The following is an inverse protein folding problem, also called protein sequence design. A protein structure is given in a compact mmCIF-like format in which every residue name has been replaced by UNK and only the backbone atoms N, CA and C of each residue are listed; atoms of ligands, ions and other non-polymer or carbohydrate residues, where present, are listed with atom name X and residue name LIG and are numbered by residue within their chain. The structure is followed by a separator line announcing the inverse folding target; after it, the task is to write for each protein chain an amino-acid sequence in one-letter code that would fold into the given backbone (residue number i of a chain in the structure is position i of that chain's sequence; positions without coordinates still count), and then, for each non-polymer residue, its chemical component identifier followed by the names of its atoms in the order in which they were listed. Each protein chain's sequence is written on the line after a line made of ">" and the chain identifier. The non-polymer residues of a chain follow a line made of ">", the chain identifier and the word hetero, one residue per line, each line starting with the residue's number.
data_IF_400958677081
#
_entry.id   IF_400958677081
#
_cell.length_a   1.000
_cell.length_b   1.000
_cell.length_c   1.000
_cell.angle_alpha   90.00
_cell.angle_beta   90.00
_cell.angle_gamma   90.00
#
_symmetry.space_group_name_H-M   'P 1'
#
loop_
_entity.id
_entity.type
_entity.pdbx_description
1 polymer ?
#
# COMPACT_ATOMS: atom_id res chain seq x y z
N UNK A 1 -61.91 2.23 -52.06
CA UNK A 1 -61.48 2.94 -50.63
C UNK A 1 -60.25 2.37 -50.19
N UNK A 2 -59.13 3.28 -50.43
CA UNK A 2 -57.92 2.76 -49.19
C UNK A 2 -57.01 1.68 -49.51
N UNK A 3 -55.70 2.36 -49.88
CA UNK A 3 -54.72 1.47 -50.51
C UNK A 3 -53.61 0.72 -49.38
N UNK A 4 -52.79 -0.28 -49.93
CA UNK A 4 -52.00 -0.78 -48.97
C UNK A 4 -50.67 -0.38 -48.88
N UNK A 5 -50.06 0.17 -47.81
CA UNK A 5 -48.57 0.84 -48.06
C UNK A 5 -47.26 -0.31 -48.08
N UNK A 6 -46.35 0.20 -49.05
CA UNK A 6 -45.23 -0.55 -48.79
C UNK A 6 -44.32 -0.79 -47.69
N UNK A 7 -43.89 -2.12 -47.93
CA UNK A 7 -42.60 -2.13 -46.88
C UNK A 7 -41.34 -2.32 -47.35
N UNK A 8 -40.42 -1.22 -47.78
CA UNK A 8 -39.35 -0.96 -48.35
C UNK A 8 -38.16 -1.52 -47.26
N UNK A 9 -37.76 -2.69 -48.15
CA UNK A 9 -36.74 -3.43 -47.20
C UNK A 9 -35.69 -2.59 -47.14
N UNK A 10 -35.00 -1.23 -46.54
CA UNK A 10 -33.95 -0.46 -46.39
C UNK A 10 -32.55 -1.66 -45.80
N UNK A 11 -31.80 -1.94 -46.25
CA UNK A 11 -30.43 -2.42 -45.66
C UNK A 11 -29.58 -1.42 -44.50
N UNK A 12 -29.16 -1.85 -43.36
CA UNK A 12 -27.82 -1.61 -42.91
C UNK A 12 -27.07 -2.39 -42.17
N UNK A 13 -26.51 -2.82 -43.60
CA UNK A 13 -24.95 -3.72 -42.72
C UNK A 13 -23.98 -2.87 -41.79
N UNK A 14 -24.46 -3.32 -40.18
CA UNK A 14 -23.40 -2.50 -39.90
C UNK A 14 -21.91 -3.57 -40.14
N UNK A 15 -20.97 -2.37 -40.72
CA UNK A 15 -19.84 -2.68 -40.87
C UNK A 15 -19.06 -2.44 -39.31
N UNK A 16 -18.85 -3.15 -38.25
CA UNK A 16 -17.85 -2.66 -37.38
C UNK A 16 -16.41 -3.11 -38.34
N UNK A 17 -16.19 -1.93 -38.58
CA UNK A 17 -14.93 -1.81 -38.53
C UNK A 17 -13.96 -1.91 -37.49
N UNK A 18 -13.41 -3.12 -37.12
CA UNK A 18 -12.10 -2.92 -35.88
C UNK A 18 -11.08 -2.44 -36.43
N UNK A 19 -11.14 -0.80 -35.87
CA UNK A 19 -9.98 -0.29 -35.45
C UNK A 19 -8.72 -1.34 -34.91
N UNK A 20 -7.86 -1.66 -35.80
CA UNK A 20 -6.86 -2.25 -34.82
C UNK A 20 -5.93 -1.06 -34.68
N UNK A 21 -5.97 -0.79 -33.38
CA UNK A 21 -4.92 -0.23 -32.64
C UNK A 21 -3.74 -0.75 -33.21
N UNK A 22 -2.63 -0.12 -33.91
CA UNK A 22 -1.70 -0.77 -33.53
C UNK A 22 -0.92 -1.22 -32.00
N UNK A 23 -0.41 -2.40 -31.85
CA UNK A 23 0.01 -2.94 -29.98
C UNK A 23 0.83 -1.28 -29.65
N UNK A 24 0.79 -1.16 -28.37
CA UNK A 24 1.80 0.01 -28.22
C UNK A 24 3.08 -0.76 -28.07
N UNK A 25 4.06 0.10 -27.74
CA UNK A 25 5.92 -0.60 -27.06
C UNK A 25 5.32 -1.36 -26.39
N UNK A 26 6.31 -2.69 -26.16
CA UNK A 26 6.58 -3.41 -25.43
C UNK A 26 6.52 -2.64 -24.23
N UNK A 27 6.43 -3.68 -23.00
CA UNK A 27 6.66 -3.01 -21.84
C UNK A 27 8.32 -3.49 -21.39
N UNK A 28 8.80 -2.91 -20.74
CA UNK A 28 10.11 -3.01 -20.28
C UNK A 28 9.91 -4.37 -18.96
N UNK A 29 11.15 -5.10 -18.72
CA UNK A 29 11.17 -6.24 -18.47
C UNK A 29 11.25 -5.64 -16.88
N UNK A 30 10.69 -6.17 -15.84
CA UNK A 30 9.58 -5.65 -14.60
C UNK A 30 11.39 -5.89 -13.57
N UNK A 31 11.96 -7.15 -13.53
CA UNK A 31 13.35 -7.69 -12.91
C UNK A 31 14.22 -6.94 -13.48
N UNK A 32 14.48 -6.13 -14.33
CA UNK A 32 15.90 -5.44 -15.31
C UNK A 32 15.42 -4.27 -14.85
N UNK A 33 14.29 -3.36 -15.34
CA UNK A 33 13.80 -2.27 -14.96
C UNK A 33 12.65 -2.35 -14.11
N UNK A 34 12.47 -2.38 -12.81
CA UNK A 34 11.08 -2.16 -12.28
C UNK A 34 10.66 -0.88 -12.45
N UNK A 35 11.34 0.16 -12.37
CA UNK A 35 11.09 1.48 -12.48
C UNK A 35 10.68 1.88 -13.77
N UNK A 36 11.27 1.20 -15.12
CA UNK A 36 10.73 1.90 -16.00
C UNK A 36 9.31 0.61 -16.53
N UNK A 37 9.43 -0.15 -16.03
CA UNK A 37 8.38 -1.28 -15.68
C UNK A 37 7.28 -0.72 -14.78
N UNK A 38 7.39 0.07 -13.80
CA UNK A 38 6.58 0.72 -13.34
C UNK A 38 5.47 2.23 -13.59
N UNK A 39 6.52 2.73 -13.93
CA UNK A 39 5.70 3.79 -15.15
C UNK A 39 5.52 3.58 -15.96
N UNK A 40 5.61 2.79 -17.15
CA UNK A 40 4.58 1.75 -17.92
C UNK A 40 3.13 1.52 -17.68
N UNK A 41 3.25 0.94 -16.69
CA UNK A 41 1.75 -0.16 -15.68
C UNK A 41 1.07 1.46 -15.36
N UNK A 42 1.65 2.66 -15.08
CA UNK A 42 1.08 3.73 -13.75
C UNK A 42 0.17 4.08 -15.34
N UNK A 43 0.89 4.27 -16.56
CA UNK A 43 -0.22 4.89 -17.62
C UNK A 43 -1.09 4.04 -18.49
N UNK A 44 -0.43 2.30 -18.30
CA UNK A 44 -1.57 1.23 -19.18
C UNK A 44 -2.48 0.37 -18.21
N UNK A 45 -2.26 0.27 -16.80
CA UNK A 45 -2.97 0.09 -16.12
C UNK A 45 -4.48 0.66 -16.06
N UNK A 46 -5.66 0.27 -15.19
CA UNK A 46 -6.74 0.55 -14.89
C UNK A 46 -6.68 1.85 -14.02
N UNK A 47 -7.39 2.79 -14.55
CA UNK A 47 -6.92 3.93 -13.94
C UNK A 47 -7.34 3.17 -12.05
N UNK A 48 -7.91 2.30 -11.27
CA UNK A 48 -8.19 2.44 -10.55
C UNK A 48 -7.15 1.91 -9.57
N UNK A 49 -5.96 1.27 -10.41
CA UNK A 49 -4.71 0.66 -10.11
C UNK A 49 -3.35 2.15 -9.88
N UNK A 50 -3.68 2.83 -9.96
CA UNK A 50 -2.64 4.10 -10.38
C UNK A 50 -1.75 4.05 -9.37
N UNK A 51 -2.71 4.90 -7.94
CA UNK A 51 -1.75 4.68 -6.74
C UNK A 51 -1.09 3.16 -6.25
N UNK A 52 -1.38 1.90 -6.69
CA UNK A 52 -0.42 0.90 -6.53
C UNK A 52 0.30 0.71 -6.90
N UNK A 53 0.70 1.13 -8.49
CA UNK A 53 1.72 1.12 -9.14
C UNK A 53 3.09 2.33 -9.15
N UNK A 54 1.95 3.78 -8.58
CA UNK A 54 2.83 4.68 -7.86
C UNK A 54 3.62 3.95 -6.37
N UNK A 55 2.92 3.51 -6.04
CA UNK A 55 3.56 2.68 -4.43
C UNK A 55 4.74 1.69 -5.13
N UNK A 56 4.62 0.85 -5.25
CA UNK A 56 5.43 -0.06 -6.16
C UNK A 56 6.99 0.41 -7.02
N UNK A 57 6.53 1.36 -7.63
CA UNK A 57 7.30 2.17 -8.77
C UNK A 57 8.21 3.15 -7.52
N UNK A 58 7.76 3.97 -6.22
CA UNK A 58 8.36 4.56 -6.09
C UNK A 58 9.14 3.85 -5.01
N UNK A 59 9.38 2.71 -4.09
CA UNK A 59 10.07 1.94 -4.06
C UNK A 59 11.21 1.37 -4.17
N UNK A 60 11.01 0.78 -5.87
CA UNK A 60 12.03 0.14 -6.80
C UNK A 60 12.53 2.16 -6.99
N UNK A 61 12.29 3.07 -7.18
CA UNK A 61 13.02 4.21 -7.65
C UNK A 61 13.76 4.95 -6.20
N UNK A 62 13.45 4.32 -4.73
CA UNK A 62 13.91 5.01 -3.84
C UNK A 62 15.23 3.71 -3.46
N UNK A 63 15.22 2.60 -3.79
CA UNK A 63 16.11 1.62 -3.84
C UNK A 63 17.01 1.59 -4.66
N UNK A 64 17.02 2.55 -5.54
CA UNK A 64 18.02 2.89 -7.11
C UNK A 64 18.45 3.92 -6.88
N UNK A 65 18.34 4.69 -5.68
CA UNK A 65 18.87 6.46 -6.09
C UNK A 65 18.32 7.06 -6.32
N UNK A 66 17.13 6.71 -6.89
CA UNK A 66 16.50 7.78 -8.38
C UNK A 66 15.22 8.17 -7.09
N UNK A 67 15.86 9.28 -6.21
CA UNK A 67 14.92 10.02 -5.42
C UNK A 67 13.86 11.22 -5.57
N UNK A 68 14.24 11.64 -7.06
CA UNK A 68 13.45 12.90 -7.70
C UNK A 68 12.20 11.92 -8.26
N UNK A 69 12.37 10.73 -8.55
CA UNK A 69 11.15 9.94 -9.36
C UNK A 69 10.23 9.40 -8.13
N UNK A 70 11.00 8.78 -7.11
CA UNK A 70 10.28 8.70 -5.69
C UNK A 70 9.27 9.77 -5.20
N UNK A 71 9.77 10.88 -4.74
CA UNK A 71 9.47 11.91 -4.31
C UNK A 71 7.84 11.98 -5.37
N UNK A 72 8.01 12.47 -6.61
CA UNK A 72 7.04 12.76 -7.33
C UNK A 72 6.00 11.79 -7.41
N UNK A 73 6.12 9.98 -7.33
CA UNK A 73 4.76 9.32 -7.26
C UNK A 73 4.47 9.43 -6.28
N UNK A 74 5.22 9.57 -5.23
CA UNK A 74 4.42 9.59 -3.43
C UNK A 74 3.55 11.20 -3.46
N UNK A 75 4.07 11.73 -3.95
CA UNK A 75 3.38 13.18 -4.01
C UNK A 75 2.28 13.16 -4.72
N UNK A 76 2.12 12.07 -5.74
CA UNK A 76 1.39 12.19 -7.15
C UNK A 76 0.06 11.21 -6.07
N UNK A 77 0.52 10.13 -5.15
CA UNK A 77 -0.34 9.18 -4.74
C UNK A 77 -1.10 9.47 -3.90
N UNK A 78 -0.31 10.60 -2.68
CA UNK A 78 -0.41 10.80 -1.46
C UNK A 78 -1.49 11.73 -1.72
N UNK A 79 -1.84 12.94 -2.77
CA UNK A 79 -2.76 13.52 -3.02
C UNK A 79 -3.96 13.31 -3.19
N UNK A 80 -4.03 12.09 -4.15
CA UNK A 80 -5.21 11.68 -5.11
C UNK A 80 -6.16 10.57 -3.34
N UNK A 81 -4.94 10.18 -2.48
CA UNK A 81 -5.29 9.93 -1.07
C UNK A 81 -5.92 11.19 0.11
N UNK A 82 -5.63 11.64 -0.08
CA UNK A 82 -6.13 13.01 1.05
C UNK A 82 -7.26 13.51 0.33
N UNK A 83 -7.45 13.64 -0.94
CA UNK A 83 -9.01 13.91 -1.53
C UNK A 83 -9.64 13.01 -1.66
N UNK A 84 -9.58 11.63 -0.78
CA UNK A 84 -10.38 10.67 -0.66
C UNK A 84 -10.72 10.81 0.56
N UNK A 85 -10.15 11.51 1.67
CA UNK A 85 -10.03 11.29 2.88
C UNK A 85 -10.33 12.54 3.60
N UNK A 86 -10.36 14.06 3.14
CA UNK A 86 -10.64 15.45 3.15
C UNK A 86 -11.53 15.50 4.42
N UNK A 87 -12.16 16.57 5.56
CA UNK A 87 -13.22 16.69 6.03
C UNK A 87 -14.51 17.04 5.26
N UNK A 88 -14.38 17.56 3.99
CA UNK A 88 -15.68 17.98 3.68
C UNK A 88 -16.62 16.66 2.73
N UNK A 89 -17.64 17.30 2.90
CA UNK A 89 -18.98 16.84 2.46
C UNK A 89 -18.36 15.96 1.31
N UNK A 90 -18.12 16.03 0.50
CA UNK A 90 -17.56 15.17 -0.95
C UNK A 90 -16.58 14.10 -0.57
N UNK A 91 -16.14 13.79 0.26
CA UNK A 91 -15.10 13.14 0.97
C UNK A 91 -15.81 12.34 2.01
N UNK A 92 -16.60 12.93 2.56
CA UNK A 92 -18.02 11.52 2.99
C UNK A 92 -18.76 10.59 1.92
N UNK A 93 -18.93 11.36 1.08
CA UNK A 93 -19.62 10.59 0.25
C UNK A 93 -18.47 10.29 -0.82
N UNK A 94 -17.82 10.25 -0.87
CA UNK A 94 -16.81 9.16 -1.41
C UNK A 94 -16.49 8.11 -0.84
N UNK A 95 -16.43 8.31 0.80
CA UNK A 95 -16.44 7.25 1.83
C UNK A 95 -17.54 6.62 1.57
N UNK A 96 -18.71 6.88 1.44
CA UNK A 96 -19.89 5.96 1.08
C UNK A 96 -20.14 5.70 -0.40
N UNK A 97 -19.63 5.88 -0.95
CA UNK A 97 -19.63 5.76 -2.75
C UNK A 97 -18.76 4.67 -2.59
N UNK A 98 -17.34 4.70 -2.41
CA UNK A 98 -15.82 3.41 -2.04
C UNK A 98 -16.51 2.35 -1.22
N UNK A 99 -17.71 1.85 -0.58
CA UNK A 99 -18.44 1.04 0.06
C UNK A 99 -19.46 0.11 -1.26
N UNK A 100 -20.04 0.82 -2.05
CA UNK A 100 -20.76 0.56 -2.97
C UNK A 100 -19.76 -0.30 -4.25
N UNK A 101 -20.16 -1.30 -4.93
CA UNK A 101 -19.53 -1.68 -6.06
C UNK A 101 -17.79 -2.22 -6.10
N UNK A 102 -17.82 -2.81 -7.25
CA UNK A 102 -16.61 -4.12 -7.40
C UNK A 102 -15.85 -3.14 -8.10
N UNK A 103 -15.60 -1.43 -8.32
CA UNK A 103 -14.80 -0.84 -8.59
C UNK A 103 -14.32 0.12 -7.62
N UNK A 104 -13.48 -0.30 -6.28
CA UNK A 104 -12.69 0.21 -5.18
C UNK A 104 -11.05 0.86 -6.05
N UNK A 105 -10.88 1.73 -6.41
CA UNK A 105 -9.76 2.40 -6.47
C UNK A 105 -9.10 1.72 -5.26
N UNK A 106 -7.39 1.30 -5.81
CA UNK A 106 -6.82 1.12 -4.75
C UNK A 106 -6.48 2.02 -3.70
N UNK A 107 -6.22 2.09 -2.54
CA UNK A 107 -5.53 3.15 -2.07
C UNK A 107 -4.25 2.69 -0.34
N UNK A 108 -4.43 0.92 -0.56
CA UNK A 108 -3.70 0.81 0.47
C UNK A 108 -4.65 0.72 1.59
N UNK A 109 -4.37 -0.14 2.41
CA UNK A 109 -4.43 -0.67 3.26
C UNK A 109 -3.59 0.12 4.92
N UNK A 110 -3.90 0.41 6.03
CA UNK A 110 -3.70 0.95 7.03
C UNK A 110 -1.46 1.25 6.56
N UNK A 111 -1.12 0.04 7.09
CA UNK A 111 -0.06 -0.11 6.83
C UNK A 111 0.72 0.57 5.63
N UNK A 112 0.17 0.52 4.63
CA UNK A 112 0.62 0.50 2.48
C UNK A 112 0.86 2.23 3.11
N UNK A 113 -0.90 2.65 3.76
CA UNK A 113 -0.67 4.13 3.59
C UNK A 113 0.50 4.94 4.73
N UNK A 114 0.86 4.33 5.74
CA UNK A 114 1.74 4.84 6.51
C UNK A 114 2.96 4.47 5.74
N UNK A 115 2.89 3.67 5.09
CA UNK A 115 4.69 3.78 4.39
C UNK A 115 4.26 4.66 3.36
N UNK A 116 3.94 4.89 2.82
CA UNK A 116 3.80 6.22 2.05
C UNK A 116 4.25 7.70 2.38
N UNK A 117 3.81 7.81 3.51
CA UNK A 117 3.85 8.77 4.31
C UNK A 117 5.27 9.00 5.06
N UNK A 118 6.13 7.11 5.87
CA UNK A 118 6.92 7.25 5.84
C UNK A 118 8.77 7.57 4.73
N UNK A 119 7.89 6.99 3.73
CA UNK A 119 8.98 7.22 2.78
C UNK A 119 8.93 8.71 2.36
N UNK A 120 7.74 9.31 2.31
CA UNK A 120 7.59 11.07 1.68
C UNK A 120 8.10 11.56 2.66
N UNK A 121 8.68 11.62 4.04
CA UNK A 121 8.79 12.05 5.14
C UNK A 121 10.25 12.09 5.11
N UNK A 122 10.78 10.93 5.03
CA UNK A 122 12.46 10.54 4.31
C UNK A 122 12.91 11.47 3.59
N UNK A 123 12.27 11.49 2.55
CA UNK A 123 12.81 12.26 1.19
C UNK A 123 12.59 14.02 1.44
N UNK A 124 11.32 14.43 1.96
CA UNK A 124 11.31 15.46 2.38
C UNK A 124 12.37 16.16 3.42
N UNK A 125 12.86 15.29 4.32
CA UNK A 125 14.27 15.18 5.44
C UNK A 125 15.48 15.36 4.27
N UNK A 126 15.79 14.54 3.38
CA UNK A 126 16.38 14.67 2.26
C UNK A 126 16.83 15.81 1.94
N UNK A 127 15.60 16.49 1.46
CA UNK A 127 15.77 17.97 0.95
C UNK A 127 16.24 19.20 1.66
N UNK A 128 15.92 18.76 2.67
CA UNK A 128 16.03 19.54 3.45
C UNK A 128 15.03 20.15 4.48
N UNK A 129 13.66 19.49 3.87
CA UNK A 129 12.42 20.08 4.53
C UNK A 129 11.86 19.78 5.74
N UNK A 130 12.90 19.37 7.07
CA UNK A 130 12.52 19.03 8.17
C UNK A 130 11.08 19.14 9.00
N UNK A 131 10.68 20.11 8.81
CA UNK A 131 8.95 20.62 8.89
C UNK A 131 8.16 19.70 8.17
N UNK A 132 7.96 19.74 6.64
CA UNK A 132 7.41 18.67 5.79
C UNK A 132 7.83 17.44 6.28
N UNK A 133 8.66 16.80 6.43
CA UNK A 133 9.19 15.10 7.19
C UNK A 133 7.87 15.28 8.70
N UNK A 134 8.45 16.16 9.07
CA UNK A 134 7.81 15.88 10.48
C UNK A 134 6.30 15.72 10.33
N UNK A 135 5.60 16.88 9.22
CA UNK A 135 4.04 16.31 8.82
C UNK A 135 3.77 15.22 8.25
N UNK A 136 4.86 14.61 7.58
CA UNK A 136 4.36 13.01 7.22
C UNK A 136 4.16 11.65 8.22
N UNK A 137 5.40 12.21 8.95
CA UNK A 137 5.81 11.09 9.93
C UNK A 137 4.11 11.65 11.06
N UNK A 138 3.67 12.87 11.25
CA UNK A 138 2.01 12.67 11.47
C UNK A 138 1.08 11.64 11.57
N UNK A 139 0.78 12.38 10.05
CA UNK A 139 0.22 12.07 8.78
C UNK A 139 0.11 10.54 8.88
N UNK A 140 1.32 9.66 9.08
CA UNK A 140 1.05 8.20 8.70
C UNK A 140 0.78 7.76 10.11
N UNK A 141 0.98 8.35 11.42
CA UNK A 141 -0.25 7.86 12.53
C UNK A 141 -1.46 8.32 12.08
N UNK A 142 -1.63 8.87 11.76
CA UNK A 142 -3.32 9.25 11.41
C UNK A 142 -4.04 7.99 10.29
N UNK A 143 -3.09 8.18 9.48
CA UNK A 143 -3.36 6.98 8.41
C UNK A 143 -3.50 5.59 9.09
N UNK A 144 -3.18 5.54 9.89
CA UNK A 144 -3.26 3.89 10.74
C UNK A 144 -4.15 4.23 11.99
N UNK A 145 -4.84 5.19 12.30
CA UNK A 145 -5.75 5.25 13.00
C UNK A 145 -7.22 5.21 11.95
N UNK A 146 -8.23 4.37 12.73
CA UNK A 146 -9.13 3.75 12.20
C UNK A 146 -10.36 5.70 11.71
N UNK A 147 -10.66 6.08 10.78
CA UNK A 147 -11.58 6.80 10.80
C UNK A 147 -13.24 6.84 11.04
N UNK A 148 -13.99 5.64 10.89
CA UNK A 148 -15.15 5.33 11.62
C UNK A 148 -15.26 5.24 13.21
N UNK A 149 -14.26 5.09 14.05
CA UNK A 149 -14.63 4.43 15.46
C UNK A 149 -13.81 4.98 15.85
N UNK A 150 -12.22 5.58 16.07
CA UNK A 150 -11.38 6.86 16.45
C UNK A 150 -10.93 5.53 17.90
N UNK A 151 -11.41 4.25 17.83
CA UNK A 151 -10.77 3.76 19.05
C UNK A 151 -9.56 2.58 19.11
N UNK A 152 -9.09 2.56 17.81
CA UNK A 152 -7.42 1.81 17.17
C UNK A 152 -6.69 2.86 16.66
N UNK A 153 -5.73 3.58 17.87
CA UNK A 153 -4.43 4.34 17.12
C UNK A 153 -3.30 3.79 17.10
N UNK A 154 -2.90 4.13 15.61
CA UNK A 154 -1.73 3.01 15.52
C UNK A 154 -0.14 2.63 16.85
N UNK A 155 0.05 1.84 16.37
CA UNK A 155 1.59 1.07 17.41
C UNK A 155 2.69 1.37 16.52
N UNK A 156 3.03 1.90 16.04
CA UNK A 156 4.21 2.56 14.89
C UNK A 156 5.13 3.13 16.10
N UNK A 157 6.21 2.50 16.61
CA UNK A 157 7.59 3.15 16.84
C UNK A 157 7.85 4.27 16.75
N UNK A 158 8.43 4.31 15.38
CA UNK A 158 9.48 4.82 14.67
C UNK A 158 8.87 6.30 14.05
N UNK A 159 7.42 6.22 14.01
CA UNK A 159 6.62 7.07 13.78
C UNK A 159 6.77 8.30 14.83
N UNK A 160 6.42 8.22 15.62
CA UNK A 160 6.40 9.03 17.17
C UNK A 160 7.60 8.74 17.20
N UNK A 161 8.65 8.68 16.73
CA UNK A 161 10.07 8.35 17.23
C UNK A 161 10.70 9.84 16.75
N UNK A 162 10.35 9.55 14.83
CA UNK A 162 10.28 10.60 13.52
C UNK A 162 9.88 12.27 14.01
N UNK A 163 8.94 11.89 14.51
CA UNK A 163 7.81 13.26 14.81
C UNK A 163 8.67 14.15 15.70
N UNK A 164 9.14 13.28 16.74
CA UNK A 164 9.81 14.17 18.27
C UNK A 164 11.27 14.15 17.76
N UNK A 165 12.29 13.61 16.75
CA UNK A 165 13.35 13.95 16.29
C UNK A 165 13.12 15.17 15.73
N UNK A 166 12.18 15.02 14.79
CA UNK A 166 12.03 16.33 13.46
C UNK A 166 11.77 17.18 14.39
N UNK A 167 11.00 17.28 15.58
CA UNK A 167 11.02 18.28 16.56
C UNK A 167 12.52 19.17 17.26
N UNK A 168 12.60 18.24 17.49
CA UNK A 168 14.15 18.32 18.45
C UNK A 168 14.75 19.30 17.37
N UNK A 169 15.16 18.81 16.25
CA UNK A 169 16.18 19.35 14.80
C UNK A 169 15.10 20.73 14.79
N UNK A 170 14.02 21.03 14.78
CA UNK A 170 13.51 22.32 14.46
C UNK A 170 13.35 23.08 15.90
N UNK A 171 14.17 22.38 16.71
CA UNK A 171 14.42 23.25 17.89
C UNK A 171 13.43 23.72 18.97
N UNK A 172 12.04 22.61 18.83
CA UNK A 172 11.11 22.42 19.53
C UNK A 172 11.79 21.36 20.51
N UNK A 173 10.38 20.84 21.61
CA UNK A 173 10.68 20.01 22.15
C UNK A 173 9.94 18.86 21.64
N UNK A 174 10.48 17.25 21.91
CA UNK A 174 10.40 16.16 20.93
C UNK A 174 9.83 15.43 22.39
N UNK A 175 9.88 15.27 23.34
CA UNK A 175 9.88 14.88 25.02
C UNK A 175 8.44 13.62 24.72
N UNK A 176 7.57 14.70 24.32
CA UNK A 176 5.81 13.46 24.49
C UNK A 176 5.95 12.42 23.51
N UNK A 177 6.44 13.13 21.77
CA UNK A 177 6.76 11.92 21.19
C UNK A 177 7.53 10.56 21.44
N UNK A 178 8.94 10.89 22.35
CA UNK A 178 9.83 10.29 22.37
C UNK A 178 9.13 9.29 23.56
N UNK A 179 8.58 9.61 24.29
CA UNK A 179 7.75 8.77 25.74
C UNK A 179 6.59 7.80 24.61
N UNK A 180 5.63 8.13 23.78
CA UNK A 180 5.13 7.17 23.11
C UNK A 180 5.95 6.44 22.52
N UNK A 181 6.97 6.49 21.57
CA UNK A 181 7.90 5.55 20.94
C UNK A 181 8.51 4.79 21.86
N UNK A 182 8.97 5.79 23.20
CA UNK A 182 9.63 4.20 24.22
C UNK A 182 8.46 3.62 25.07
N UNK A 183 7.34 3.99 25.01
CA UNK A 183 6.35 3.29 25.81
C UNK A 183 5.91 1.66 25.00
N UNK A 184 5.99 1.74 23.68
CA UNK A 184 5.74 0.73 22.91
C UNK A 184 6.82 -0.20 22.64
N UNK A 185 8.42 0.58 22.49
CA UNK A 185 9.60 -0.22 21.59
C UNK A 185 9.67 -1.30 23.38
N UNK A 186 10.19 -2.42 22.40
CA UNK A 186 10.58 -3.67 23.34
C UNK A 186 12.19 -3.39 23.88
N UNK A 187 12.71 -2.71 23.70
CA UNK A 187 13.81 -1.82 24.12
C UNK A 187 13.99 -0.70 24.22
N UNK A 188 15.20 -0.03 25.15
CA UNK A 188 15.38 1.65 24.95
C UNK A 188 15.61 1.79 24.02
N UNK A 189 14.70 3.09 23.04
CA UNK A 189 15.47 4.10 22.08
C UNK A 189 16.51 4.41 22.56
N UNK A 190 17.44 4.64 21.58
CA UNK A 190 18.40 5.55 21.59
C UNK A 190 17.38 7.51 21.76
N UNK A 191 18.51 7.69 23.14
CA UNK A 191 17.83 9.19 23.05
C UNK A 191 18.20 10.45 21.93
N UNK A 192 17.60 11.75 21.47
CA UNK A 192 17.82 12.39 20.53
C UNK A 192 18.63 12.61 20.69
N UNK A 193 19.76 12.90 19.20
CA UNK A 193 21.00 13.70 19.29
C UNK A 193 21.52 15.30 18.52
N UNK A 194 20.97 15.87 18.75
CA UNK A 194 20.77 17.08 17.77
C UNK A 194 21.56 17.52 17.10
N UNK A 195 22.67 17.05 17.50
CA UNK A 195 23.87 17.22 16.80
C UNK A 195 24.15 16.26 15.53
N UNK A 196 23.53 14.98 15.48
CA UNK A 196 23.82 13.99 14.90
C UNK A 196 23.13 14.51 13.16
N UNK A 197 24.25 14.33 12.32
CA UNK A 197 24.41 14.93 11.00
C UNK A 197 24.13 14.23 9.99
N UNK A 198 23.76 12.84 10.33
CA UNK A 198 24.02 11.72 9.50
C UNK A 198 22.64 10.63 9.62
N UNK A 199 21.72 10.62 9.07
CA UNK A 199 20.60 10.07 9.86
C UNK A 199 20.26 8.75 8.44
N UNK A 200 20.21 7.62 9.12
CA UNK A 200 20.01 6.44 8.23
C UNK A 200 18.93 5.93 8.25
N UNK A 201 18.40 5.79 7.20
CA UNK A 201 16.87 5.30 7.46
C UNK A 201 17.23 3.66 6.85
N UNK A 202 16.34 2.31 7.38
CA UNK A 202 16.97 0.78 7.32
C UNK A 202 15.11 0.06 6.86
N UNK A 203 15.43 -0.58 5.68
CA UNK A 203 14.48 -1.00 5.59
C UNK A 203 15.11 -3.48 5.36
N UNK A 204 14.53 -3.98 5.89
CA UNK A 204 14.83 -5.06 5.31
C UNK A 204 13.91 -6.28 5.57
N UNK A 205 13.95 -7.77 5.08
CA UNK A 205 12.95 -8.36 4.95
C UNK A 205 11.84 -8.54 4.23
N UNK A 206 11.15 -9.66 3.76
CA UNK A 206 9.97 -9.61 3.51
C UNK A 206 8.49 -8.96 3.90
N UNK A 207 7.89 -8.15 3.50
CA UNK A 207 6.84 -7.59 3.73
C UNK A 207 5.49 -8.56 3.36
N UNK A 208 4.47 -7.87 3.84
CA UNK A 208 3.17 -8.74 4.02
C UNK A 208 2.77 -9.15 2.45
N UNK A 209 2.31 -9.90 2.16
CA UNK A 209 1.59 -10.12 0.95
C UNK A 209 -0.03 -10.41 1.71
N UNK A 210 -0.95 -10.18 0.36
CA UNK A 210 -2.36 -10.70 0.52
C UNK A 210 -2.79 -11.84 -0.18
N UNK A 211 -3.57 -12.12 0.33
CA UNK A 211 -4.43 -13.57 0.06
C UNK A 211 -5.85 -13.52 -0.09
N UNK A 212 -6.83 -13.91 -0.64
CA UNK A 212 -8.37 -14.54 -0.01
C UNK A 212 -8.48 -16.14 0.05
N UNK A 213 -9.49 -16.34 1.09
CA UNK A 213 -9.87 -17.45 1.60
C UNK A 213 -11.88 -17.03 1.71
N UNK A 214 -12.65 -18.70 1.64
CA UNK A 214 -13.80 -18.30 1.78
C UNK A 214 -14.68 -18.67 0.57
N UNK A 215 -15.59 -19.06 1.10
CA UNK A 215 -16.45 -19.91 -0.02
C UNK A 215 -16.61 -18.72 -1.51
N UNK A 216 -16.59 -17.36 -1.01
CA UNK A 216 -16.83 -16.89 -2.15
C UNK A 216 -15.23 -15.63 -2.02
N UNK A 217 -14.47 -16.14 -1.54
CA UNK A 217 -13.08 -15.09 -1.84
C UNK A 217 -13.15 -14.29 -0.93
N UNK A 218 -14.34 -14.08 0.14
CA UNK A 218 -14.69 -12.43 0.42
C UNK A 218 -13.55 -12.38 1.83
N UNK A 219 -12.32 -13.25 2.46
CA UNK A 219 -12.09 -13.19 3.17
C UNK A 219 -10.83 -12.79 3.14
N UNK A 220 -10.03 -11.41 3.20
CA UNK A 220 -9.06 -11.14 3.05
C UNK A 220 -7.65 -11.76 3.79
N UNK A 221 -6.77 -12.12 3.76
CA UNK A 221 -5.53 -13.18 4.74
C UNK A 221 -4.32 -12.60 4.50
N UNK A 222 -3.55 -12.15 5.32
CA UNK A 222 -1.83 -11.79 4.87
C UNK A 222 -1.35 -13.04 5.14
N UNK A 223 -0.25 -12.98 4.52
CA UNK A 223 1.05 -14.25 4.45
C UNK A 223 2.06 -13.25 4.87
N UNK A 224 3.09 -14.06 5.99
CA UNK A 224 3.71 -12.69 6.10
C UNK A 224 4.99 -14.07 5.91
N UNK A 225 6.61 -14.22 5.88
CA UNK A 225 7.56 -14.96 5.40
C UNK A 225 8.79 -14.25 6.76
N UNK A 226 9.56 -15.97 7.01
CA UNK A 226 10.18 -15.18 7.81
C UNK A 226 11.51 -14.67 7.05
N UNK A 227 12.26 -13.91 8.16
CA UNK A 227 13.27 -12.90 7.27
C UNK A 227 14.50 -13.12 7.60
N UNK A 228 15.15 -13.21 6.64
CA UNK A 228 16.42 -13.38 6.82
C UNK A 228 17.40 -13.03 7.80
N UNK A 229 17.21 -11.88 7.17
CA UNK A 229 17.92 -10.10 7.96
C UNK A 229 17.16 -9.85 9.66
N UNK A 230 17.54 -9.35 10.49
CA UNK A 230 17.21 -9.47 11.60
C UNK A 230 17.37 -7.56 12.14
N UNK A 231 18.90 -7.29 11.80
CA UNK A 231 19.25 -6.38 12.17
C UNK A 231 20.30 -5.81 10.82
N UNK A 232 20.45 -4.68 11.32
CA UNK A 232 21.76 -3.83 10.42
C UNK A 232 23.17 -3.43 11.68
N UNK A 233 24.14 -3.21 10.95
CA UNK A 233 25.52 -2.76 11.75
C UNK A 233 25.58 -2.24 10.71
N UNK A 234 25.83 -0.56 10.96
CA UNK A 234 26.92 0.44 10.43
C UNK A 234 28.07 0.21 11.12
N UNK A 235 29.23 0.25 9.87
CA UNK A 235 30.47 0.24 10.23
C UNK A 235 31.32 0.97 9.45
N UNK A 236 32.41 1.93 9.72
CA UNK A 236 33.35 2.59 9.36
C UNK A 236 34.44 2.27 9.70
N UNK A 237 35.33 1.21 8.52
CA UNK A 237 36.25 0.82 8.46
C UNK A 237 35.85 -1.01 9.48
N UNK A 238 36.92 -1.00 10.35
CA UNK A 238 36.61 -1.93 11.12
C UNK A 238 35.78 -1.53 12.56
N UNK A 239 35.66 -0.09 12.77
CA UNK A 239 34.56 0.17 13.63
C UNK A 239 33.01 0.19 13.81
N UNK A 240 32.71 -0.39 14.64
CA UNK A 240 31.07 -0.70 14.74
C UNK A 240 30.38 0.88 14.96
N UNK A 241 30.06 1.78 14.25
CA UNK A 241 29.21 2.67 14.58
C UNK A 241 27.86 2.50 15.58
N UNK A 242 27.26 1.77 15.05
CA UNK A 242 26.09 1.44 15.64
C UNK A 242 25.15 0.27 14.98
N UNK A 243 24.29 -0.26 15.48
CA UNK A 243 23.86 -1.19 15.90
C UNK A 243 22.14 -1.46 15.77
N UNK A 244 21.46 -1.90 14.89
CA UNK A 244 19.77 -1.38 14.97
C UNK A 244 19.26 -2.59 14.60
N UNK A 245 18.30 -2.77 15.72
CA UNK A 245 17.50 -3.51 15.84
C UNK A 245 16.04 -2.99 14.81
N UNK A 246 14.95 -3.82 14.65
CA UNK A 246 13.93 -3.51 14.52
C UNK A 246 13.05 -2.15 15.11
N UNK A 247 12.79 -1.34 14.75
CA UNK A 247 11.82 -0.04 15.53
C UNK A 247 10.02 -1.04 14.95
N UNK A 248 9.69 -1.06 14.12
CA UNK A 248 8.67 -1.38 13.64
C UNK A 248 8.52 -2.77 12.58
N UNK A 249 7.59 -3.66 12.89
CA UNK A 249 7.71 -5.12 11.81
C UNK A 249 6.27 -4.77 10.95
N UNK A 250 6.29 -4.94 10.03
CA UNK A 250 5.12 -4.59 9.15
C UNK A 250 4.28 -5.46 9.09
N UNK A 251 5.34 -7.25 9.01
CA UNK A 251 4.06 -8.20 9.17
C UNK A 251 3.14 -8.26 10.02
N UNK A 252 3.53 -7.58 11.35
CA UNK A 252 2.36 -7.09 12.59
C UNK A 252 1.41 -6.41 12.41
N UNK A 253 1.91 -5.28 11.69
CA UNK A 253 1.15 -4.40 11.28
C UNK A 253 0.25 -4.52 10.28
N UNK A 254 0.27 -5.38 9.55
CA UNK A 254 -0.99 -6.22 8.38
C UNK A 254 -1.79 -6.54 9.26
N UNK A 255 -1.39 -7.95 9.76
CA UNK A 255 -1.80 -8.95 10.59
C UNK A 255 -2.49 -9.07 11.52
N UNK A 256 -2.28 -7.63 12.67
CA UNK A 256 -2.98 -7.19 14.10
C UNK A 256 -3.21 -6.27 14.02
N UNK A 257 -4.49 -5.91 14.34
CA UNK A 257 -5.06 -4.47 14.81
C UNK A 257 -5.65 -4.14 16.45
N UNK A 258 -4.55 -3.44 17.08
CA UNK A 258 -5.19 -3.63 18.74
C UNK A 258 -4.49 -4.83 19.05
N UNK A 259 -3.42 -5.69 18.91
CA UNK A 259 -3.37 -6.87 19.46
C UNK A 259 -4.78 -8.27 19.04
N UNK A 260 -5.07 -8.05 17.89
CA UNK A 260 -6.22 -9.02 17.42
C UNK A 260 -5.35 -9.50 15.81
N UNK A 261 -6.01 -10.53 15.96
CA UNK A 261 -5.57 -10.90 14.27
C UNK A 261 -6.50 -10.30 13.26
N UNK A 262 -6.45 -9.80 12.34
CA UNK A 262 -7.05 -9.29 11.42
C UNK A 262 -8.28 -10.21 10.63
N UNK A 263 -8.80 -10.40 10.77
CA UNK A 263 -10.36 -11.28 9.64
C UNK A 263 -10.81 -10.26 9.16
N UNK A 264 -10.59 -9.93 7.99
CA UNK A 264 -11.49 -9.33 7.63
C UNK A 264 -12.39 -9.84 6.23
N UNK A 265 -13.68 -10.18 6.93
CA UNK A 265 -14.15 -10.62 6.40
C UNK A 265 -15.48 -10.08 5.76
N UNK A 266 -16.01 -9.80 4.48
CA UNK A 266 -16.61 -9.04 4.09
C UNK A 266 -18.29 -9.54 4.07
N UNK A 267 -18.59 -10.04 5.58
CA UNK A 267 -19.61 -10.92 5.75
C UNK A 267 -20.73 -10.13 4.96
N UNK A 268 -21.57 -9.03 5.14
CA UNK A 268 -22.61 -8.28 4.77
C UNK A 268 -22.59 -8.57 2.98
N UNK A 269 -21.30 -8.41 2.04
CA UNK A 269 -21.47 -8.90 1.00
C UNK A 269 -21.60 -10.46 0.49
N UNK A 270 -21.10 -11.06 1.30
CA UNK A 270 -21.10 -13.12 1.32
C UNK A 270 -22.94 -13.14 1.72
N UNK A 271 -23.15 -12.37 2.79
CA UNK A 271 -24.58 -12.72 3.17
C UNK A 271 -25.65 -12.21 2.26
N UNK A 272 -25.45 -11.08 1.26
CA UNK A 272 -26.16 -10.63 0.54
C UNK A 272 -26.04 -11.66 -0.51
N UNK A 273 -25.07 -12.10 -0.82
CA UNK A 273 -24.94 -13.05 -2.33
C UNK A 273 -25.35 -14.38 -1.93
N UNK A 274 -25.17 -14.84 -1.12
CA UNK A 274 -25.92 -16.57 -0.86
C UNK A 274 -27.56 -16.18 -0.49
N UNK A 275 -27.62 -15.29 0.55
CA UNK A 275 -29.15 -15.05 0.32
C UNK A 275 -29.65 -14.95 -0.99
N UNK A 276 -29.35 -14.13 -2.08
CA UNK A 276 -30.07 -13.62 -2.88
C UNK A 276 -29.98 -15.05 -3.91
N UNK A 277 -28.29 -15.51 -4.10
CA UNK A 277 -28.57 -16.36 -4.82
C UNK A 277 -29.42 -17.63 -4.52
N UNK A 278 -29.84 -17.92 -3.11
CA UNK A 278 -30.63 -19.08 -2.74
C UNK A 278 -31.99 -19.08 -2.83
N UNK A 279 -32.45 -17.63 -2.80
CA UNK A 279 -34.23 -17.10 -3.14
C UNK A 279 -34.01 -17.42 -4.64
N UNK A 280 -33.21 -16.96 -5.30
CA UNK A 280 -33.60 -17.10 -6.71
C UNK A 280 -33.72 -18.65 -7.60
N UNK A 281 -32.66 -19.46 -6.77
CA UNK A 281 -32.55 -20.63 -6.78
C UNK A 281 -34.18 -21.40 -6.86
N UNK A 282 -34.63 -21.41 -5.93
CA UNK A 282 -35.80 -21.59 -5.36
C UNK A 282 -36.92 -21.03 -6.19
N UNK A 283 -37.14 -19.54 -6.59
CA UNK A 283 -38.24 -18.99 -7.53
C UNK A 283 -37.71 -19.74 -8.88
N UNK A 284 -36.51 -19.61 -9.46
CA UNK A 284 -36.22 -20.65 -10.93
C UNK A 284 -36.81 -21.86 -10.54
N UNK A 285 -36.90 -22.54 -9.90
CA UNK A 285 -37.17 -23.92 -9.82
C UNK A 285 -38.64 -23.97 -9.71
N UNK A 286 -39.23 -23.19 -8.70
CA UNK A 286 -40.52 -23.44 -8.30
C UNK A 286 -41.26 -22.88 -9.85
N UNK A 287 -40.94 -21.67 -10.40
CA UNK A 287 -41.28 -20.82 -11.41
C UNK A 287 -41.37 -21.73 -12.16
N UNK A 288 -40.09 -22.59 -12.81
CA UNK A 288 -40.10 -23.48 -13.79
C UNK A 288 -41.42 -24.74 -13.81
N UNK A 289 -41.28 -25.24 -12.55
CA UNK A 289 -42.76 -26.35 -12.09
C UNK A 289 -44.51 -26.06 -12.17
N UNK A 290 -44.13 -24.55 -12.14
CA UNK A 290 -45.57 -23.69 -11.88
C UNK A 290 -46.35 -23.30 -13.64
N UNK A 291 -44.90 -23.07 -14.40
CA UNK A 291 -44.90 -23.29 -16.12
C UNK A 291 -45.41 -24.38 -16.55
N UNK A 292 -45.30 -25.56 -16.13
CA UNK A 292 -45.80 -26.61 -16.68
C UNK A 292 -47.08 -27.38 -16.68
N UNK A 293 -48.36 -26.44 -15.61
CA UNK A 293 -49.30 -26.40 -16.12
C UNK A 293 -50.21 -25.34 -16.00
N UNK A 294 -51.05 -25.67 -17.12
CA UNK A 294 -51.89 -24.51 -17.63
C UNK A 294 -52.37 -23.37 -16.99
N UNK A 295 -53.53 -24.20 -15.95
CA UNK A 295 -53.72 -23.01 -14.43
C UNK A 295 -52.68 -21.96 -14.21
N UNK A 296 -51.49 -22.30 -14.04
CA UNK A 296 -50.72 -21.35 -12.99
C UNK A 296 -49.41 -20.96 -14.13
N UNK A 297 -49.63 -21.06 -15.76
CA UNK A 297 -48.20 -20.98 -16.51
C UNK A 297 -48.02 -19.29 -16.48
N UNK A 298 -49.17 -18.54 -16.07
CA UNK A 298 -48.92 -17.12 -16.50
C UNK A 298 -47.79 -16.60 -15.21
N UNK A 299 -48.56 -17.14 -13.78
CA UNK A 299 -47.72 -17.07 -12.47
C UNK A 299 -46.17 -17.58 -12.66
N UNK A 300 -46.32 -18.44 -12.98
CA UNK A 300 -44.75 -19.58 -13.21
C UNK A 300 -43.65 -18.21 -13.89
N UNK A 301 -44.38 -18.02 -15.03
CA UNK A 301 -43.11 -17.18 -15.78
C UNK A 301 -43.13 -16.16 -15.38
N UNK A 302 -43.98 -15.43 -14.55
CA UNK A 302 -43.24 -13.69 -13.39
C UNK A 302 -42.57 -14.70 -12.29
N UNK A 303 -42.59 -15.73 -11.87
CA UNK A 303 -41.81 -16.39 -10.54
C UNK A 303 -40.28 -16.46 -11.02
N UNK A 304 -40.15 -17.46 -12.26
CA UNK A 304 -39.43 -17.29 -12.88
C UNK A 304 -38.36 -16.32 -13.30
N UNK A 305 -39.06 -15.72 -13.78
CA UNK A 305 -38.13 -14.18 -14.11
C UNK A 305 -37.72 -13.53 -13.10
N UNK A 306 -38.43 -13.70 -11.89
CA UNK A 306 -37.91 -12.89 -10.75
C UNK A 306 -36.63 -13.92 -10.25
N UNK A 307 -36.66 -14.93 -10.34
CA UNK A 307 -35.92 -15.70 -9.43
C UNK A 307 -34.65 -15.41 -10.87
N UNK A 308 -34.84 -15.44 -12.34
CA UNK A 308 -32.97 -15.33 -13.20
C UNK A 308 -32.99 -14.11 -12.89
N UNK A 309 -33.78 -12.68 -12.40
CA UNK A 309 -33.28 -11.49 -12.59
C UNK A 309 -32.77 -11.34 -10.76
N UNK A 310 -33.00 -12.18 -10.02
CA UNK A 310 -32.27 -12.45 -8.78
C UNK A 310 -30.79 -12.98 -8.70
N UNK A 311 -30.62 -14.33 -9.52
CA UNK A 311 -29.65 -14.43 -10.21
C UNK A 311 -28.55 -13.55 -10.61
N UNK A 312 -28.91 -12.69 -11.60
CA UNK A 312 -28.16 -11.82 -11.81
C UNK A 312 -28.04 -10.91 -11.27
N UNK A 313 -28.55 -10.67 -10.30
CA UNK A 313 -28.18 -9.58 -9.44
C UNK A 313 -27.06 -10.08 -8.51
N UNK A 314 -27.28 -11.76 -8.11
CA UNK A 314 -26.44 -12.06 -7.20
C UNK A 314 -24.90 -12.21 -8.27
N UNK A 315 -25.57 -12.55 -9.80
CA UNK A 315 -23.95 -12.62 -10.60
C UNK A 315 -23.14 -11.87 -10.80
N UNK A 316 -24.00 -10.31 -10.63
CA UNK A 316 -23.07 -9.22 -10.18
C UNK A 316 -22.66 -8.30 -8.96
N UNK A 317 -23.12 -9.19 -7.68
CA UNK A 317 -22.31 -9.17 -6.63
C UNK A 317 -20.81 -9.39 -6.65
N UNK A 318 -19.88 -9.05 -6.27
CA UNK A 318 -18.79 -9.04 -5.87
C UNK A 318 -18.27 -9.03 -4.63
N UNK A 319 -18.06 -10.46 -3.68
CA UNK A 319 -18.00 -10.72 -2.65
C UNK A 319 -16.17 -10.35 -2.64
N UNK A 320 -15.56 -11.04 -3.50
CA UNK A 320 -13.89 -11.32 -2.96
C UNK A 320 -13.13 -9.90 -2.89
N UNK A 321 -12.68 -10.42 -1.34
CA UNK A 321 -11.62 -9.32 -0.95
C UNK A 321 -10.62 -9.06 -2.25
N UNK A 322 -10.23 -7.61 -2.44
CA UNK A 322 -8.98 -6.89 -2.89
C UNK A 322 -7.95 -7.37 -2.12
N UNK A 323 -7.20 -7.76 -3.11
CA UNK A 323 -5.96 -8.85 -2.67
C UNK A 323 -5.12 -8.15 -3.54
N UNK A 324 -4.94 -6.82 -4.11
CA UNK A 324 -3.84 -6.19 -4.32
C UNK A 324 -3.58 -5.17 -3.52
N UNK A 325 -1.93 -5.56 -3.40
CA UNK A 325 -0.87 -5.30 -2.00
C UNK A 325 -0.08 -4.78 -3.01
N UNK A 326 0.87 -3.84 -2.12
CA UNK A 326 2.21 -3.22 -2.40
C UNK A 326 3.05 -4.59 -1.96
N UNK A 327 3.57 -5.00 -2.63
CA UNK A 327 4.40 -6.20 -2.78
C UNK A 327 5.83 -6.55 -2.29
N UNK A 328 6.05 -5.52 -3.13
CA UNK A 328 7.91 -5.26 -2.39
C UNK A 328 7.87 -4.29 -1.01
N UNK A 329 7.26 -3.98 -0.48
CA UNK A 329 7.48 -3.54 1.41
C UNK A 329 8.13 -4.40 1.97
N UNK A 330 8.98 -3.56 2.89
CA UNK A 330 9.99 -4.28 3.80
C UNK A 330 9.22 -5.17 4.49
N UNK A 331 9.82 -6.01 5.54
CA UNK A 331 9.21 -6.80 7.13
C UNK A 331 9.68 -5.57 7.72
N UNK A 332 10.98 -5.23 8.08
CA UNK A 332 11.40 -4.71 9.09
C UNK A 332 11.94 -2.86 9.22
N UNK A 333 11.30 -1.84 9.75
CA UNK A 333 11.97 -0.64 9.42
C UNK A 333 13.02 -0.18 10.47
N UNK A 334 14.39 0.56 10.37
CA UNK A 334 15.08 0.99 11.49
C UNK A 334 15.45 1.92 11.21
N UNK A 335 16.17 2.69 11.88
CA UNK A 335 16.70 4.06 12.14
C UNK A 335 17.67 4.44 13.11
N UNK A 336 18.81 4.88 12.58
CA UNK A 336 19.79 5.57 13.56
C UNK A 336 20.65 6.98 13.02
N UNK A 337 20.63 7.49 13.98
CA UNK A 337 21.33 9.05 13.95
C UNK A 337 22.86 9.07 14.35
N UNK A 338 23.31 9.27 13.70
CA UNK A 338 25.29 9.26 13.70
C UNK A 338 25.58 10.75 13.75
N UNK A 339 26.72 11.34 14.39
CA UNK A 339 27.60 12.50 14.13
C UNK A 339 28.73 12.52 13.95
N UNK A 340 28.95 12.93 12.52
CA UNK A 340 30.26 12.62 11.44
C UNK A 340 30.68 14.07 11.42
N UNK A 341 32.39 14.45 11.28
CA UNK A 341 32.84 15.44 10.71
C UNK A 341 32.38 15.69 9.73
N UNK A 342 31.68 16.61 9.07
CA UNK A 342 31.85 17.25 7.35
C UNK A 342 32.51 16.38 6.36
N UNK A 343 32.34 15.77 5.18
CA UNK A 343 33.43 14.94 4.59
C UNK A 343 32.85 13.88 4.05
N UNK A 344 33.70 13.52 3.36
CA UNK A 344 33.82 11.77 2.82
C UNK A 344 34.18 10.50 3.56
N UNK A 345 32.76 9.74 4.05
CA UNK A 345 33.32 8.89 4.84
C UNK A 345 32.72 7.50 4.11
N UNK A 346 33.69 6.42 4.33
CA UNK A 346 33.33 4.93 3.41
C UNK A 346 32.43 4.11 4.86
N UNK A 347 31.26 3.82 4.37
CA UNK A 347 30.38 3.04 5.42
C UNK A 347 29.98 1.73 4.74
N UNK A 348 30.25 0.65 5.39
CA UNK A 348 29.56 -0.40 5.45
C UNK A 348 28.40 -1.14 6.15
N UNK A 349 27.11 -1.12 5.71
CA UNK A 349 25.87 -1.69 6.01
C UNK A 349 25.93 -3.14 5.95
N UNK A 350 25.80 -4.20 6.64
CA UNK A 350 25.90 -5.15 6.90
C UNK A 350 24.30 -5.99 7.81
N UNK A 351 23.73 -6.54 6.98
CA UNK A 351 22.39 -7.01 7.57
C UNK A 351 22.45 -8.66 8.06
N UNK A 352 22.35 -8.52 8.94
CA UNK A 352 22.98 -9.55 9.97
C UNK A 352 21.59 -10.83 10.27
N UNK A 353 21.62 -12.11 10.29
CA UNK A 353 20.69 -12.96 10.26
C UNK A 353 20.89 -13.16 11.73
N UNK A 354 19.75 -14.08 12.10
CA UNK A 354 19.57 -14.56 13.65
C UNK A 354 20.78 -15.15 14.36
N UNK A 355 21.70 -15.69 13.64
CA UNK A 355 22.68 -16.33 14.53
C UNK A 355 24.18 -15.22 14.52
N UNK A 356 23.36 -14.53 14.27
CA UNK A 356 24.62 -13.07 14.33
C UNK A 356 25.75 -13.13 13.34
N UNK A 357 25.51 -13.25 12.50
CA UNK A 357 26.19 -13.29 11.09
C UNK A 357 26.04 -12.16 10.12
N UNK A 358 26.44 -11.46 8.91
CA UNK A 358 26.36 -10.87 8.20
C UNK A 358 25.74 -11.75 6.98
N UNK A 359 24.41 -11.17 6.41
CA UNK A 359 24.57 -12.02 4.75
C UNK A 359 25.35 -11.21 3.99
N UNK A 360 26.31 -11.86 3.64
CA UNK A 360 26.92 -11.41 2.51
C UNK A 360 25.98 -10.34 1.13
N UNK A 361 25.53 -11.38 0.78
CA UNK A 361 24.56 -10.62 -0.55
C UNK A 361 23.87 -9.41 -0.25
N UNK A 362 23.45 -8.70 1.14
CA UNK A 362 22.95 -7.73 1.24
C UNK A 362 23.43 -6.62 1.96
N UNK A 363 24.99 -6.73 1.57
CA UNK A 363 25.93 -6.03 2.60
C UNK A 363 25.99 -4.94 1.64
N UNK A 364 25.78 -3.71 2.40
CA UNK A 364 25.98 -2.89 1.46
C UNK A 364 27.50 -1.49 1.60
N UNK A 365 27.89 -1.23 0.79
CA UNK A 365 29.32 -0.19 0.57
C UNK A 365 28.31 1.11 0.05
N UNK A 366 29.36 2.34 0.96
CA UNK A 366 28.19 3.24 0.28
C UNK A 366 29.75 4.62 1.04
N UNK A 367 30.03 4.95 0.22
CA UNK A 367 30.93 6.25 0.56
C UNK A 367 30.23 7.92 0.72
N UNK A 368 29.53 7.94 1.70
CA UNK A 368 28.34 9.09 1.98
C UNK A 368 29.41 10.02 1.99
N UNK A 369 28.95 11.70 1.79
CA UNK A 369 29.14 12.98 1.74
C UNK A 369 28.16 13.44 2.66
N UNK A 370 29.38 13.82 4.06
CA UNK A 370 28.50 14.31 5.00
C UNK A 370 28.27 16.17 5.48
N UNK A 371 27.20 16.47 5.17
CA UNK A 371 27.13 18.29 4.44
C UNK A 371 27.19 18.93 5.67
N UNK A 372 27.84 20.22 5.28
CA UNK A 372 28.34 20.50 6.58
C UNK A 372 27.42 21.48 7.43
N UNK A 373 25.95 21.68 6.64
CA UNK A 373 25.49 22.91 7.12
C UNK A 373 23.76 22.74 7.10
N UNK A 374 23.63 21.05 7.07
CA UNK A 374 22.24 20.08 6.90
C UNK A 374 22.78 18.90 7.29
N UNK A 375 21.60 18.08 7.82
CA UNK A 375 21.58 16.78 8.23
C UNK A 375 21.55 15.91 6.53
N UNK A 376 22.29 14.88 6.52
CA UNK A 376 22.52 14.03 5.42
C UNK A 376 21.72 12.65 5.84
N UNK A 377 20.68 12.42 4.71
CA UNK A 377 19.85 11.75 5.07
C UNK A 377 19.94 10.32 3.99
N UNK A 378 20.70 9.18 4.24
CA UNK A 378 20.49 7.69 3.27
C UNK A 378 19.66 7.01 3.78
N UNK A 379 19.01 6.01 2.33
CA UNK A 379 18.23 5.33 2.91
C UNK A 379 18.58 3.68 2.46
N UNK A 380 18.30 2.82 2.67
CA UNK A 380 19.70 1.78 2.39
C UNK A 380 18.72 0.48 3.04
N UNK A 381 18.64 -0.22 2.01
CA UNK A 381 17.36 -1.57 2.55
C UNK A 381 18.19 -3.00 1.64
N UNK A 382 18.04 -3.90 2.64
CA UNK A 382 18.63 -5.22 1.59
C UNK A 382 18.87 -5.24 0.05
N UNK A 383 17.13 -5.25 0.16
CA UNK A 383 17.32 -5.15 -1.67
C UNK A 383 17.61 -3.91 -2.45
N UNK A 384 18.22 -2.78 -2.21
CA UNK A 384 19.14 -1.58 -2.51
C UNK A 384 19.90 -2.04 -3.66
N UNK A 385 20.79 -1.03 -4.44
CA UNK A 385 21.41 -1.74 -5.24
C UNK A 385 22.85 -0.78 -4.10
N UNK A 386 24.37 -1.75 -4.58
CA UNK A 386 25.20 -0.53 -3.99
C UNK A 386 25.27 1.03 -4.68
N UNK A 387 24.90 1.68 -3.84
CA UNK A 387 25.28 3.37 -3.89
C UNK A 387 26.60 3.35 -4.08
N UNK A 388 27.88 3.45 -4.39
CA UNK A 388 28.85 3.77 -4.63
C UNK A 388 29.42 4.91 -4.44
N UNK A 389 28.81 5.79 -4.96
CA UNK A 389 28.97 7.18 -5.17
C UNK A 389 27.70 8.34 -5.00
N UNK A 390 26.88 7.87 -4.78
CA UNK A 390 25.74 8.86 -4.30
C UNK A 390 25.65 10.04 -3.25
#
# INVERSE_FOLDING_TARGET
>A
MKPLPALLLCATLWATGCATTPPGPPLPDAQADPVAHGLAMIERAPRRDRVLWQYRTALHALRRGQYDTAARLLDEALVRINNIFGPDRDAKKARSLFHAESKKSFIGEPYERVMANFYRGMLYWRAGEVDNARACFRNAQFMDSDAEEKTYAGDYILMDYLDGYATVKLGGDGADAFQRAQSRAPAPLPAYNPRANLLIFLEYGPGPQKYATGEYQEQLRFRTFESPVVMAVIKMGTQELARVGPYDDLNFQATTRGGRVMDHVLKNKAVFKSATDTAGNVAVIGGAAMTMNDNTQEAGLVVLGVGLVAKLIAAAANPAADVRCWDNLPQYLGFAALELPPGRHPLTIEFWNRDQAPVATFTKQWNVTVAPDRDTVIFVSDQSVNLMDL
#
